data_IF_284124074138
#
_entry.id   IF_284124074138
#
_cell.length_a   1.000
_cell.length_b   1.000
_cell.length_c   1.000
_cell.angle_alpha   90.00
_cell.angle_beta   90.00
_cell.angle_gamma   90.00
#
_symmetry.space_group_name_H-M   'P 1'
#
loop_
_entity.id
_entity.type
_entity.pdbx_description
1 polymer ?
#
# COMPACT_ATOMS: atom_id res chain seq x y z
N UNK A 1 -12.50 -10.08 11.32
CA UNK A 1 -11.33 -9.80 10.47
C UNK A 1 -10.82 -8.80 10.88
N UNK A 2 -9.72 -8.19 11.09
CA UNK A 2 -9.18 -7.05 11.71
C UNK A 2 -8.61 -6.71 10.34
N UNK A 3 -8.74 -6.20 9.38
CA UNK A 3 -8.47 -5.17 7.86
C UNK A 3 -7.32 -4.25 7.92
N UNK A 4 -7.51 -3.80 8.83
CA UNK A 4 -6.22 -2.63 8.90
C UNK A 4 -4.36 -3.70 9.56
N UNK A 5 -5.13 -4.11 10.74
CA UNK A 5 -3.97 -4.79 10.71
C UNK A 5 -3.20 -6.06 9.94
N UNK A 6 -4.13 -6.64 8.71
CA UNK A 6 -4.03 -7.35 7.89
C UNK A 6 -3.07 -6.90 6.88
N UNK A 7 -3.99 -5.09 6.72
CA UNK A 7 -3.43 -4.22 5.69
C UNK A 7 -1.94 -3.92 5.33
N UNK A 8 -1.85 -3.81 7.12
CA UNK A 8 -0.49 -3.47 7.69
C UNK A 8 0.72 -4.60 7.86
N UNK A 9 0.33 -5.94 8.27
CA UNK A 9 1.57 -6.83 7.87
C UNK A 9 1.58 -7.09 6.46
N UNK A 10 0.85 -6.61 5.44
CA UNK A 10 1.34 -7.38 4.12
C UNK A 10 2.28 -6.53 3.72
N UNK A 11 1.94 -4.57 3.79
CA UNK A 11 2.47 -3.59 3.61
C UNK A 11 4.09 -3.78 4.35
N UNK A 12 4.08 -4.47 5.41
CA UNK A 12 5.95 -4.70 6.43
C UNK A 12 6.35 -5.78 5.90
N UNK A 13 5.95 -6.64 4.58
CA UNK A 13 6.54 -7.84 4.53
C UNK A 13 6.55 -7.73 3.08
N UNK A 14 6.79 -6.32 2.29
CA UNK A 14 6.48 -5.86 0.93
C UNK A 14 8.26 -6.00 0.99
N UNK A 15 9.11 -6.65 -0.23
CA UNK A 15 10.59 -6.56 -0.57
C UNK A 15 10.91 -5.01 -0.74
N UNK A 16 9.93 -4.40 -1.21
CA UNK A 16 10.14 -2.93 -2.01
C UNK A 16 9.32 -2.04 -1.47
N UNK A 17 9.22 -0.85 -1.54
CA UNK A 17 8.36 0.23 -1.70
C UNK A 17 7.45 -0.08 -1.79
N UNK A 18 5.94 0.19 -1.28
CA UNK A 18 4.48 -0.01 -2.03
C UNK A 18 4.47 0.11 -3.42
N UNK A 19 4.48 1.13 -3.75
CA UNK A 19 4.93 1.62 -4.74
C UNK A 19 5.42 0.92 -6.15
N UNK A 20 6.02 0.21 -5.92
CA UNK A 20 7.15 -0.25 -6.88
C UNK A 20 6.33 -1.64 -7.16
N UNK A 21 5.09 -2.02 -6.32
CA UNK A 21 4.95 -3.29 -6.25
C UNK A 21 3.53 -3.12 -6.92
N UNK A 22 3.62 -4.21 -7.96
CA UNK A 22 2.50 -4.39 -8.94
C UNK A 22 1.09 -5.00 -7.95
N UNK A 23 -0.21 -4.25 -9.06
CA UNK A 23 -1.28 -4.73 -8.35
C UNK A 23 -1.49 -6.06 -7.87
N UNK A 24 -1.10 -6.93 -8.99
CA UNK A 24 -1.00 -8.35 -9.19
C UNK A 24 -0.95 -8.78 -8.06
N UNK A 25 0.66 -8.58 -7.34
CA UNK A 25 1.24 -9.39 -6.39
C UNK A 25 0.62 -8.47 -5.12
N UNK A 26 0.49 -7.73 -4.92
CA UNK A 26 -0.80 -7.33 -3.80
C UNK A 26 -1.71 -7.73 -3.66
N UNK A 27 -2.65 -8.09 -4.63
CA UNK A 27 -4.12 -9.15 -4.94
C UNK A 27 -3.82 -10.30 -4.21
N UNK A 28 -2.67 -10.84 -5.16
CA UNK A 28 -2.25 -12.15 -4.76
C UNK A 28 -1.96 -12.35 -2.72
N UNK A 29 -1.33 -11.42 -2.20
CA UNK A 29 -1.26 -11.45 -0.99
C UNK A 29 -2.26 -11.46 -0.30
N UNK A 30 -3.38 -10.72 -0.67
CA UNK A 30 -4.65 -10.17 0.09
C UNK A 30 -5.27 -11.79 -0.06
N UNK A 31 -5.40 -12.09 -0.96
CA UNK A 31 -5.90 -13.75 -1.26
C UNK A 31 -5.19 -14.93 -0.36
N UNK A 32 -3.84 -14.60 -0.06
CA UNK A 32 -3.45 -15.35 1.44
C UNK A 32 -4.47 -15.10 2.70
N UNK A 33 -4.77 -14.14 2.77
CA UNK A 33 -5.91 -13.82 4.02
C UNK A 33 -6.90 -14.05 4.19
N UNK A 34 -7.44 -13.84 2.88
CA UNK A 34 -9.37 -13.81 2.94
C UNK A 34 -9.74 -14.24 1.02
N UNK A 35 -10.54 -15.06 1.26
CA UNK A 35 -11.19 -15.70 -0.08
C UNK A 35 -12.73 -14.92 -0.23
N UNK A 36 -13.31 -14.20 0.97
CA UNK A 36 -14.46 -13.27 0.64
C UNK A 36 -14.18 -11.75 0.45
N UNK A 37 -14.87 -11.50 -1.02
CA UNK A 37 -14.56 -10.50 -1.47
C UNK A 37 -14.61 -8.74 -0.73
N UNK A 38 -15.61 -9.03 0.04
CA UNK A 38 -15.81 -7.78 0.91
C UNK A 38 -14.87 -7.72 1.67
N UNK A 39 -13.81 -8.72 2.48
CA UNK A 39 -13.07 -8.68 3.02
C UNK A 39 -11.62 -8.22 1.99
N UNK A 40 -11.99 -8.59 1.09
CA UNK A 40 -10.49 -8.70 0.07
C UNK A 40 -10.36 -6.94 -0.33
N UNK A 41 -11.91 -6.65 -0.76
CA UNK A 41 -11.83 -5.40 -1.41
C UNK A 41 -11.55 -4.04 -0.23
N UNK A 42 -11.67 -4.57 1.19
CA UNK A 42 -11.27 -3.51 2.59
C UNK A 42 -10.22 -3.22 2.33
N UNK A 43 -9.25 -4.44 2.44
CA UNK A 43 -7.56 -4.94 2.28
C UNK A 43 -7.30 -3.93 1.15
N UNK A 44 -7.59 -4.55 0.46
CA UNK A 44 -7.27 -3.11 -1.09
C UNK A 44 -7.34 -2.03 -1.02
N UNK A 45 -8.39 -1.90 -0.30
CA UNK A 45 -8.92 -0.08 -0.40
C UNK A 45 -7.72 0.85 1.01
N UNK A 46 -7.17 0.08 1.79
CA UNK A 46 -6.65 0.18 3.33
C UNK A 46 -4.86 0.53 2.38
N UNK A 47 -4.65 -0.81 1.91
CA UNK A 47 -3.32 -0.37 1.25
C UNK A 47 -3.06 0.63 0.07
N UNK A 48 -3.84 0.50 -0.83
CA UNK A 48 -4.32 1.98 -1.71
C UNK A 48 -4.68 3.48 -0.89
N UNK A 49 -4.57 3.69 0.20
CA UNK A 49 -4.27 4.80 0.35
C UNK A 49 -3.31 5.05 1.03
N UNK A 50 -2.40 3.98 1.73
CA UNK A 50 -1.01 3.51 1.90
C UNK A 50 -0.20 3.84 0.70
N UNK A 51 -0.30 3.71 -0.38
CA UNK A 51 0.19 4.10 -1.88
C UNK A 51 0.17 5.38 -1.89
N UNK A 52 -1.05 6.19 -2.08
CA UNK A 52 -1.26 7.49 -1.94
C UNK A 52 -0.60 8.16 -1.35
N UNK A 53 -0.39 8.17 0.03
CA UNK A 53 -0.15 8.89 1.40
C UNK A 53 1.79 9.03 1.00
N UNK A 54 2.22 8.11 0.87
CA UNK A 54 3.39 7.87 0.35
C UNK A 54 3.89 8.29 -1.24
N UNK A 55 3.30 8.26 -2.08
CA UNK A 55 3.51 8.78 -3.38
C UNK A 55 3.38 10.15 -3.33
N UNK A 56 2.50 11.28 -2.18
CA UNK A 56 2.28 12.28 -2.04
C UNK A 56 3.14 12.66 -1.19
N UNK A 57 3.75 11.73 -0.11
CA UNK A 57 4.92 12.33 0.47
C UNK A 57 6.32 12.74 -0.48
N UNK A 58 6.65 11.30 -0.95
CA UNK A 58 7.97 11.84 -2.13
C UNK A 58 7.58 13.19 -2.76
N UNK A 59 6.70 13.16 -3.58
CA UNK A 59 6.01 14.41 -4.44
C UNK A 59 6.72 15.49 -3.43
N UNK A 60 6.48 15.89 -2.49
CA UNK A 60 6.44 17.24 -2.02
C UNK A 60 7.77 17.19 -1.31
N UNK A 61 8.58 16.40 -0.60
CA UNK A 61 9.93 16.47 -0.61
C UNK A 61 10.52 16.76 -1.90
N UNK A 62 10.66 16.43 -2.95
CA UNK A 62 11.21 16.33 -4.09
C UNK A 62 11.07 17.70 -4.43
N UNK A 63 10.01 18.51 -4.03
CA UNK A 63 9.53 19.75 -4.21
C UNK A 63 10.24 21.12 -3.70
N UNK A 64 10.21 20.50 -2.52
CA UNK A 64 10.88 21.24 -1.61
C UNK A 64 12.47 21.27 -1.81
N UNK A 65 13.17 20.43 -1.87
CA UNK A 65 14.39 20.22 -2.08
C UNK A 65 15.02 21.18 -3.79
N UNK A 66 13.73 21.10 -4.37
CA UNK A 66 14.32 21.76 -5.54
C UNK A 66 13.36 23.58 -5.77
N UNK A 67 13.23 23.91 -4.29
CA UNK A 67 13.22 25.28 -3.82
C UNK A 67 14.33 25.84 -3.84
N UNK A 68 15.53 25.14 -3.75
CA UNK A 68 17.12 25.61 -2.60
C UNK A 68 17.71 25.50 -3.69
N UNK A 69 17.66 25.23 -4.83
CA UNK A 69 18.52 25.10 -6.09
C UNK A 69 18.25 26.48 -6.76
#
# INVERSE_FOLDING_TARGET
MNHKRIAHQILARLPTHVNNVSNRYINSLIKQHTRKEKDFNEIKRIINQNRKKEFNYDKNSTRQYNQYL
#
